data_IF_761888010349
#
_entry.id   IF_761888010349
#
_cell.length_a   1.000
_cell.length_b   1.000
_cell.length_c   1.000
_cell.angle_alpha   90.00
_cell.angle_beta   90.00
_cell.angle_gamma   90.00
#
_symmetry.space_group_name_H-M   'P 1'
#
loop_
_entity.id
_entity.type
_entity.pdbx_description
1 polymer ?
#
# COMPACT_ATOMS: atom_id res chain seq x y z
N UNK A 1 10.26 6.11 26.09
CA UNK A 1 9.59 6.61 24.68
C UNK A 1 10.55 6.14 23.29
N UNK A 2 11.75 4.80 23.23
CA UNK A 2 12.13 4.45 22.29
C UNK A 2 11.96 3.10 21.35
N UNK A 3 10.77 2.18 22.02
CA UNK A 3 10.60 1.23 21.74
C UNK A 3 9.06 0.97 21.24
N UNK A 4 8.48 1.93 20.63
CA UNK A 4 6.93 1.82 20.36
C UNK A 4 7.24 2.27 18.75
N UNK A 5 7.86 2.52 18.38
CA UNK A 5 8.58 2.93 16.49
C UNK A 5 8.21 1.54 16.10
N UNK A 6 9.56 1.13 16.60
CA UNK A 6 9.90 -0.30 16.06
C UNK A 6 8.91 -1.51 16.30
N UNK A 7 8.21 -1.53 17.67
CA UNK A 7 7.37 -2.39 17.45
C UNK A 7 5.91 -2.22 16.46
N UNK A 8 5.50 -0.89 16.70
CA UNK A 8 4.07 -0.36 15.77
C UNK A 8 4.80 -0.85 14.07
N UNK A 9 6.03 -0.37 13.40
CA UNK A 9 6.00 -1.10 12.38
C UNK A 9 6.18 -2.26 11.88
N UNK A 10 6.96 -3.24 12.89
CA UNK A 10 6.57 -4.36 13.17
C UNK A 10 5.61 -4.96 13.08
N UNK A 11 4.15 -4.68 13.87
CA UNK A 11 3.05 -4.71 13.90
C UNK A 11 2.08 -4.35 12.49
N UNK A 12 2.68 -3.22 11.86
CA UNK A 12 2.03 -3.01 11.05
C UNK A 12 2.30 -3.92 9.26
N UNK A 13 3.56 -4.59 9.56
CA UNK A 13 4.19 -5.50 8.73
C UNK A 13 3.98 -6.61 9.03
N UNK A 14 3.11 -7.00 9.96
CA UNK A 14 2.76 -8.34 10.10
C UNK A 14 1.11 -8.57 9.79
N UNK A 15 0.54 -7.36 10.40
CA UNK A 15 -0.51 -7.08 9.89
C UNK A 15 -1.10 -7.06 8.24
N UNK A 16 -0.17 -6.67 7.21
CA UNK A 16 -0.22 -6.63 6.38
C UNK A 16 -0.13 -8.16 5.28
N UNK A 17 1.19 -8.77 6.36
CA UNK A 17 1.06 -10.28 5.73
C UNK A 17 0.02 -11.13 6.23
N UNK A 18 -0.87 -10.81 6.97
CA UNK A 18 -1.95 -11.11 7.93
C UNK A 18 -3.18 -11.17 7.19
N UNK A 19 -3.66 -10.03 6.24
CA UNK A 19 -4.93 -10.09 5.36
C UNK A 19 -4.73 -11.28 4.86
N UNK A 20 -5.87 -12.18 4.60
CA UNK A 20 -6.09 -13.22 3.87
C UNK A 20 -6.00 -12.91 2.04
N UNK A 21 -5.23 -13.36 1.17
CA UNK A 21 -5.60 -13.06 -0.01
C UNK A 21 -7.33 -14.00 -0.11
N UNK A 22 -7.91 -13.03 -0.19
CA UNK A 22 -9.51 -13.25 -0.13
C UNK A 22 -9.90 -14.02 -1.94
N UNK A 23 -10.37 -15.11 -1.76
CA UNK A 23 -10.43 -16.01 -3.06
C UNK A 23 -11.30 -15.42 -3.76
N UNK A 24 -10.80 -14.54 -4.94
CA UNK A 24 -11.71 -14.04 -6.04
C UNK A 24 -12.66 -14.82 -6.61
N UNK A 25 -13.92 -14.54 -6.58
CA UNK A 25 -14.93 -15.54 -7.14
C UNK A 25 -14.86 -14.88 -8.65
N UNK A 26 -14.57 -15.95 -9.91
CA UNK A 26 -14.72 -15.66 -10.61
C UNK A 26 -16.07 -15.80 -11.55
N UNK A 27 -16.89 -15.26 -11.98
CA UNK A 27 -17.70 -15.11 -12.94
C UNK A 27 -18.09 -14.97 -14.02
N UNK A 28 -17.98 -15.83 -14.97
CA UNK A 28 -17.83 -15.82 -16.62
C UNK A 28 -19.22 -15.15 -17.18
N UNK A 29 -20.13 -15.48 -16.69
CA UNK A 29 -21.23 -14.66 -17.10
C UNK A 29 -21.77 -13.06 -16.70
N UNK A 30 -20.79 -12.31 -16.01
CA UNK A 30 -20.54 -11.53 -15.80
C UNK A 30 -19.44 -10.53 -16.14
N UNK A 31 -18.72 -11.51 -17.10
CA UNK A 31 -17.54 -10.83 -17.57
C UNK A 31 -17.66 -9.44 -18.75
N UNK A 32 -16.58 -8.99 -18.30
CA UNK A 32 -16.85 -7.72 -19.78
C UNK A 32 -18.37 -6.72 -19.40
N UNK A 33 -18.91 -6.66 -18.55
CA UNK A 33 -20.14 -5.68 -17.92
C UNK A 33 -19.36 -4.17 -18.14
N UNK A 34 -20.10 -3.59 -18.94
CA UNK A 34 -19.96 -2.26 -18.84
C UNK A 34 -20.16 -1.73 -17.23
N UNK A 35 -19.41 0.02 -16.80
CA UNK A 35 -20.13 0.57 -15.94
C UNK A 35 -21.95 0.37 -15.48
N UNK A 36 -21.96 0.23 -14.28
CA UNK A 36 -23.54 0.13 -13.87
C UNK A 36 -23.84 0.62 -12.46
N UNK A 37 -25.11 0.65 -11.99
CA UNK A 37 -25.08 0.72 -10.29
C UNK A 37 -24.46 -0.45 -9.50
N UNK A 38 -24.63 -1.59 -10.12
CA UNK A 38 -24.35 -2.88 -9.62
C UNK A 38 -22.56 -3.28 -9.65
N UNK A 39 -22.25 -2.43 -10.68
CA UNK A 39 -20.86 -2.75 -10.68
C UNK A 39 -20.11 -1.36 -11.42
N UNK A 40 -20.06 -0.52 -10.84
CA UNK A 40 -19.25 1.13 -10.78
C UNK A 40 -18.23 1.27 -11.93
N UNK A 41 -17.27 0.22 -11.98
CA UNK A 41 -16.23 0.24 -12.83
C UNK A 41 -16.30 -0.29 -13.80
N UNK A 42 -17.62 -1.39 -13.74
CA UNK A 42 -17.71 -2.57 -14.64
C UNK A 42 -17.10 -4.16 -13.74
N UNK A 43 -16.94 -4.72 -14.18
CA UNK A 43 -16.37 -6.52 -14.47
C UNK A 43 -15.01 -6.29 -15.21
N UNK A 44 -14.08 -7.04 -14.83
CA UNK A 44 -13.19 -7.25 -15.69
C UNK A 44 -13.25 -8.85 -16.78
N UNK A 45 -12.33 -9.12 -17.39
CA UNK A 45 -12.51 -10.81 -18.45
C UNK A 45 -12.77 -11.43 -17.55
N UNK A 46 -12.39 -11.57 -16.07
CA UNK A 46 -13.15 -13.02 -15.41
C UNK A 46 -14.33 -12.85 -14.64
N UNK A 47 -15.26 -11.79 -14.53
CA UNK A 47 -15.87 -10.99 -14.27
C UNK A 47 -16.13 -10.60 -13.08
N UNK A 48 -14.96 -10.62 -12.50
CA UNK A 48 -14.92 -10.01 -11.19
C UNK A 48 -15.25 -8.35 -11.31
N UNK A 49 -15.69 -7.74 -9.91
CA UNK A 49 -15.91 -6.68 -9.70
C UNK A 49 -14.76 -5.53 -9.68
N UNK A 50 -14.38 -4.93 -10.47
CA UNK A 50 -13.04 -3.79 -10.38
C UNK A 50 -12.93 -3.03 -9.59
N UNK A 51 -14.62 -2.38 -9.21
CA UNK A 51 -14.39 -1.71 -7.64
C UNK A 51 -13.84 -1.91 -6.65
N UNK A 52 -14.31 -2.75 -6.15
CA UNK A 52 -13.97 -4.29 -5.34
C UNK A 52 -12.45 -3.87 -5.01
N UNK A 53 -12.45 -5.00 -6.22
CA UNK A 53 -10.58 -4.36 -6.58
C UNK A 53 -9.24 -3.65 -6.63
N UNK A 54 -10.36 -2.22 -6.79
CA UNK A 54 -9.33 -1.11 -6.16
C UNK A 54 -9.58 -0.57 -4.78
N UNK A 55 -10.61 -0.92 -4.29
CA UNK A 55 -10.80 -0.84 -2.88
C UNK A 55 -10.23 -1.68 -1.97
N UNK A 56 -9.67 -3.04 -2.21
CA UNK A 56 -8.87 -3.27 -2.16
C UNK A 56 -7.47 -3.13 -1.93
N UNK A 57 -6.65 -2.91 -2.92
CA UNK A 57 -5.69 -2.88 -3.58
C UNK A 57 -5.12 -1.46 -2.83
N UNK A 58 -6.09 -0.61 -2.49
CA UNK A 58 -5.88 1.03 -1.56
C UNK A 58 -5.86 0.63 -0.12
N UNK A 59 -6.33 -0.59 0.62
CA UNK A 59 -5.93 -0.94 1.72
C UNK A 59 -4.47 -1.89 1.92
N UNK A 60 -3.97 -2.40 0.81
CA UNK A 60 -2.77 -2.71 0.84
C UNK A 60 -1.55 -1.17 0.59
N UNK A 61 -2.12 -0.45 -0.19
CA UNK A 61 -1.47 0.38 -0.45
C UNK A 61 -0.78 1.89 0.84
N UNK A 62 -1.77 1.81 1.92
CA UNK A 62 -1.86 2.94 2.54
C UNK A 62 -0.68 1.90 3.44
N UNK A 63 -0.36 0.82 3.89
CA UNK A 63 0.83 0.24 4.37
C UNK A 63 2.16 0.55 3.83
N UNK A 64 2.00 0.17 3.01
CA UNK A 64 3.25 0.06 1.56
C UNK A 64 4.17 1.74 1.47
N UNK A 65 2.88 2.38 1.11
CA UNK A 65 3.32 3.90 1.20
C UNK A 65 3.80 4.35 2.17
N UNK A 66 3.52 4.08 3.74
CA UNK A 66 4.16 4.94 4.93
C UNK A 66 5.58 3.95 5.36
N UNK A 67 5.67 2.62 4.71
CA UNK A 67 7.13 2.01 4.36
C UNK A 67 7.82 2.87 3.81
N UNK A 68 7.69 3.47 2.54
CA UNK A 68 8.47 4.07 1.53
C UNK A 68 8.69 4.67 2.04
N UNK A 69 7.93 5.85 2.62
CA UNK A 69 8.28 7.55 2.74
C UNK A 69 9.05 7.44 4.12
N UNK A 70 8.83 6.78 5.03
CA UNK A 70 9.61 6.61 6.07
C UNK A 70 11.17 6.01 5.78
N UNK A 71 11.52 5.36 5.00
CA UNK A 71 13.00 4.73 4.56
C UNK A 71 13.35 5.56 4.02
N UNK A 72 12.71 6.67 2.78
CA UNK A 72 13.30 7.77 2.30
C UNK A 72 13.85 9.28 2.93
N UNK A 73 12.78 8.94 4.37
CA UNK A 73 12.89 9.93 5.31
C UNK A 73 14.27 9.63 6.07
N UNK A 74 14.58 8.69 6.15
CA UNK A 74 15.95 8.45 6.97
C UNK A 74 17.10 8.32 6.12
N UNK A 75 16.89 7.89 4.96
CA UNK A 75 18.06 8.24 3.80
C UNK A 75 18.61 9.88 3.58
N UNK A 76 17.19 10.64 3.32
CA UNK A 76 17.43 12.14 3.42
C UNK A 76 17.82 12.78 4.20
N UNK A 77 17.65 12.46 5.53
CA UNK A 77 18.02 12.90 6.81
C UNK A 77 19.53 12.17 7.12
N UNK A 78 19.91 11.33 6.87
CA UNK A 78 21.62 10.67 6.67
C UNK A 78 22.09 11.81 6.16
N UNK A 79 21.94 11.42 4.75
CA UNK A 79 22.53 12.86 3.55
C UNK A 79 22.57 14.06 3.69
N UNK A 80 21.57 14.31 4.46
CA UNK A 80 21.52 16.25 4.92
C UNK A 80 22.50 16.36 5.54
N UNK A 81 22.60 15.47 7.28
CA UNK A 81 23.47 15.81 8.23
C UNK A 81 24.87 15.16 7.59
N UNK A 82 25.27 14.81 6.77
CA UNK A 82 26.41 14.32 6.62
C UNK A 82 27.06 15.65 4.95
N UNK A 83 26.20 16.42 4.27
CA UNK A 83 26.03 17.38 3.78
C UNK A 83 26.30 18.75 4.51
N UNK A 84 25.61 19.06 5.86
CA UNK A 84 25.46 19.84 6.43
C UNK A 84 27.21 20.01 7.36
N UNK A 85 27.21 18.79 7.49
CA UNK A 85 28.62 18.51 8.33
C UNK A 85 29.87 19.39 7.86
N UNK A 86 30.12 18.99 6.85
CA UNK A 86 30.97 19.35 5.78
C UNK A 86 30.86 21.00 5.28
N UNK A 87 29.58 21.42 5.43
CA UNK A 87 29.84 22.62 4.81
C UNK A 87 29.83 23.59 6.54
N UNK A 88 30.02 22.75 7.82
CA UNK A 88 30.50 23.70 9.03
C UNK A 88 31.61 24.09 8.56
N UNK A 89 32.65 23.05 7.71
CA UNK A 89 33.75 23.27 8.01
C UNK A 89 34.67 23.82 6.35
N UNK A 90 34.25 24.29 6.01
CA UNK A 90 34.30 25.56 4.96
C UNK A 90 33.73 27.09 5.31
#
# INVERSE_FOLDING_TARGET
>A
MNLIYPSLIGFLLLLSLALPAETEKIDLEKALVAPNFEYPFGTDYLGRDVFSRVLKALSIDIGLSLLIVSTSAIIGILLGLISGYYKIFD
#
